data_IF_182769980862
#
_entry.id   IF_182769980862
#
_cell.length_a   1.000
_cell.length_b   1.000
_cell.length_c   1.000
_cell.angle_alpha   90.00
_cell.angle_beta   90.00
_cell.angle_gamma   90.00
#
_symmetry.space_group_name_H-M   'P 1'
#
loop_
_entity.id
_entity.type
_entity.pdbx_description
1 polymer ?
#
# COMPACT_ATOMS: atom_id res chain seq x y z
N UNK A 1 -14.81 -0.71 -3.58
CA UNK A 1 -15.59 -1.31 -4.89
C UNK A 1 -16.43 -0.39 -4.82
N UNK A 2 -17.27 -0.11 -6.23
CA UNK A 2 -18.47 0.47 -6.47
C UNK A 2 -19.71 -0.97 -7.50
N UNK A 3 -20.43 -1.00 -7.33
CA UNK A 3 -21.68 -1.73 -7.81
C UNK A 3 -20.74 -3.52 -7.70
N UNK A 4 -20.36 -3.70 -6.45
CA UNK A 4 -19.55 -4.46 -6.02
C UNK A 4 -18.48 -5.89 -6.79
N UNK A 5 -17.76 -4.45 -7.58
CA UNK A 5 -16.68 -4.37 -8.25
C UNK A 5 -15.54 -3.85 -7.81
N UNK A 6 -13.95 -4.65 -8.09
CA UNK A 6 -13.06 -3.74 -7.37
C UNK A 6 -12.83 -2.00 -8.36
N UNK A 7 -13.40 -0.93 -7.66
CA UNK A 7 -13.10 0.05 -8.44
C UNK A 7 -11.18 0.76 -8.28
N UNK A 8 -10.20 0.51 -9.05
CA UNK A 8 -8.93 0.94 -8.94
C UNK A 8 -8.44 2.06 -9.23
N UNK A 9 -9.46 2.96 -9.80
CA UNK A 9 -9.20 4.43 -10.14
C UNK A 9 -9.63 5.43 -8.57
N UNK A 10 -10.55 4.73 -7.87
CA UNK A 10 -10.55 5.12 -6.81
C UNK A 10 -9.93 4.67 -5.63
N UNK A 11 -8.99 4.25 -5.73
CA UNK A 11 -7.94 3.74 -5.01
C UNK A 11 -6.52 5.19 -4.56
N UNK A 12 -6.43 5.12 -3.02
CA UNK A 12 -6.02 5.80 -2.37
C UNK A 12 -4.89 5.41 -1.64
N UNK A 13 -3.66 5.89 -1.18
CA UNK A 13 -2.48 6.10 -0.22
C UNK A 13 -2.51 7.28 0.47
N UNK A 14 -2.56 6.80 1.98
CA UNK A 14 -1.73 7.89 2.66
C UNK A 14 -1.07 7.55 3.08
N UNK A 15 0.19 8.62 3.58
CA UNK A 15 1.69 8.20 3.98
C UNK A 15 1.30 8.83 5.44
N UNK A 16 1.08 8.00 6.37
CA UNK A 16 1.10 8.77 7.32
C UNK A 16 2.04 9.65 8.07
N UNK A 17 1.48 10.28 8.98
CA UNK A 17 2.37 11.19 9.99
C UNK A 17 3.40 10.28 10.80
N UNK A 18 4.31 10.82 11.40
CA UNK A 18 5.33 9.79 11.74
C UNK A 18 4.85 10.01 13.56
N UNK A 19 3.84 8.67 13.84
CA UNK A 19 4.08 8.83 15.84
C UNK A 19 5.52 8.56 16.16
N UNK A 20 6.04 9.11 16.43
CA UNK A 20 7.45 8.95 17.67
C UNK A 20 6.93 8.15 18.72
N UNK A 21 8.44 6.78 17.83
CA UNK A 21 8.12 5.71 18.60
C UNK A 21 7.33 3.95 17.65
N UNK A 22 6.89 3.49 18.56
CA UNK A 22 6.38 2.30 17.58
C UNK A 22 5.60 2.47 16.99
N UNK A 23 5.70 2.03 15.95
CA UNK A 23 4.14 1.95 14.69
C UNK A 23 2.65 1.95 15.52
N UNK A 24 1.91 2.48 15.59
CA UNK A 24 0.87 2.41 16.27
C UNK A 24 -0.47 1.94 15.13
N UNK A 25 -0.69 0.74 14.30
CA UNK A 25 -1.19 0.95 13.37
C UNK A 25 -3.40 1.07 14.11
N UNK A 26 -3.18 1.27 15.12
CA UNK A 26 -4.83 1.84 15.66
C UNK A 26 -4.78 3.16 15.05
N UNK A 27 -3.26 4.02 15.80
CA UNK A 27 -3.61 5.51 15.38
C UNK A 27 -3.49 6.00 13.85
N UNK A 28 -2.60 4.94 13.24
CA UNK A 28 -1.96 5.04 11.57
C UNK A 28 -3.59 5.16 11.29
N UNK A 29 -4.31 3.89 11.45
CA UNK A 29 -6.03 4.00 10.78
C UNK A 29 -6.58 4.88 11.24
N UNK A 30 -6.97 5.53 12.01
CA UNK A 30 -7.49 6.60 12.99
C UNK A 30 -7.36 7.68 11.99
N UNK A 31 -5.98 8.30 11.89
CA UNK A 31 -5.30 9.42 10.74
C UNK A 31 -5.73 8.94 9.54
N UNK A 32 -5.98 7.76 9.27
CA UNK A 32 -6.16 7.89 7.58
C UNK A 32 -7.91 8.12 6.95
N UNK A 33 -8.73 7.64 8.68
CA UNK A 33 -9.89 7.11 8.05
C UNK A 33 -10.46 8.69 8.64
N UNK A 34 -10.16 9.44 9.30
CA UNK A 34 -10.32 11.20 9.67
C UNK A 34 -9.95 11.89 8.06
N UNK A 35 -8.64 11.95 8.11
CA UNK A 35 -8.14 12.57 6.58
C UNK A 35 -9.01 12.15 5.29
N UNK A 36 -9.42 10.79 5.20
CA UNK A 36 -10.15 10.72 3.76
C UNK A 36 -11.59 11.03 4.13
N UNK A 37 -12.10 11.49 5.37
CA UNK A 37 -13.54 11.51 5.46
C UNK A 37 -13.93 13.16 5.25
N UNK A 38 -12.45 13.34 6.13
CA UNK A 38 -13.01 15.17 6.32
C UNK A 38 -12.70 15.78 4.75
N UNK A 39 -11.47 14.94 3.93
CA UNK A 39 -11.26 15.39 2.56
C UNK A 39 -13.03 15.61 1.31
N UNK A 40 -13.65 14.05 1.55
CA UNK A 40 -14.61 13.95 1.30
C UNK A 40 -15.86 15.17 1.73
N UNK A 41 -16.05 15.42 2.75
CA UNK A 41 -16.66 16.11 3.54
C UNK A 41 -16.48 17.94 2.90
N UNK A 42 -15.03 17.97 2.48
CA UNK A 42 -14.73 19.26 1.81
C UNK A 42 -15.13 19.50 0.03
N UNK A 43 -15.30 18.42 -0.23
CA UNK A 43 -15.62 18.09 -1.68
C UNK A 43 -14.61 17.55 -2.74
N UNK A 44 -13.95 17.16 -2.09
CA UNK A 44 -12.64 16.82 -2.84
C UNK A 44 -13.07 15.67 -3.43
N UNK A 45 -13.28 16.09 -5.04
CA UNK A 45 -13.35 14.90 -6.09
C UNK A 45 -13.34 13.68 -6.17
N UNK A 46 -11.67 13.37 -5.37
CA UNK A 46 -10.95 12.28 -5.36
C UNK A 46 -11.41 11.01 -4.26
N UNK A 47 -12.06 11.97 -3.62
CA UNK A 47 -13.33 10.98 -1.94
C UNK A 47 -14.33 10.81 -2.59
N UNK A 48 -15.19 11.42 -3.21
CA UNK A 48 -16.24 11.20 -3.51
C UNK A 48 -16.82 10.35 -4.10
N UNK A 49 -18.12 10.06 -4.67
CA UNK A 49 -19.30 9.82 -3.28
C UNK A 49 -18.33 9.29 -2.24
N UNK A 50 -18.82 9.68 -1.23
CA UNK A 50 -18.67 8.94 0.50
C UNK A 50 -19.03 7.63 0.27
N UNK A 51 -18.84 6.70 0.57
CA UNK A 51 -19.27 5.25 0.81
C UNK A 51 -20.24 5.21 1.20
N UNK A 52 -21.15 3.75 0.62
CA UNK A 52 -22.21 3.41 1.42
C UNK A 52 -21.64 2.39 2.79
N UNK A 53 -20.53 2.03 2.86
CA UNK A 53 -20.37 1.30 4.02
C UNK A 53 -18.69 1.34 4.02
N UNK A 54 -17.83 1.49 5.16
CA UNK A 54 -17.07 1.39 5.57
C UNK A 54 -16.75 -0.31 5.72
N UNK A 55 -15.52 -0.68 5.57
CA UNK A 55 -14.71 -2.07 5.90
C UNK A 55 -13.51 -1.76 6.30
N UNK A 56 -13.15 -2.11 7.64
CA UNK A 56 -11.83 -2.25 7.92
C UNK A 56 -11.24 -3.75 7.91
N UNK A 57 -9.92 -4.03 7.95
CA UNK A 57 -9.46 -5.29 8.10
C UNK A 57 -8.70 -5.55 9.30
N UNK A 58 -9.60 -5.86 10.23
CA UNK A 58 -9.54 -5.99 11.79
C UNK A 58 -10.51 -6.97 12.34
N UNK A 59 -10.08 -6.81 13.76
CA UNK A 59 -11.35 -7.20 14.86
C UNK A 59 -11.97 -6.07 15.25
N UNK A 60 -12.56 -6.43 16.76
CA UNK A 60 -13.32 -5.41 16.80
C UNK A 60 -12.58 -4.14 17.75
N UNK A 61 -10.96 -4.09 17.95
CA UNK A 61 -10.46 -2.85 18.31
C UNK A 61 -10.11 -2.29 16.92
N UNK A 62 -9.93 -2.39 15.60
CA UNK A 62 -9.97 -1.84 14.42
C UNK A 62 -11.44 -1.24 13.75
N UNK A 63 -12.20 -1.86 14.41
CA UNK A 63 -14.07 -1.25 14.86
C UNK A 63 -13.92 -0.14 15.14
N UNK A 64 -14.14 -0.29 17.02
CA UNK A 64 -13.81 1.09 17.48
C UNK A 64 -13.28 2.34 16.91
N UNK A 65 -12.42 1.97 16.42
CA UNK A 65 -11.33 3.10 15.62
C UNK A 65 -12.11 3.78 14.76
N UNK A 66 -12.43 2.83 13.92
CA UNK A 66 -13.19 3.42 12.68
C UNK A 66 -14.39 4.17 12.82
N UNK A 67 -15.42 3.54 14.28
CA UNK A 67 -16.51 4.79 14.30
C UNK A 67 -16.16 6.05 15.31
N UNK A 68 -14.60 5.73 16.19
CA UNK A 68 -14.24 6.68 16.32
C UNK A 68 -14.21 8.06 15.38
N UNK A 69 -13.36 7.78 14.56
CA UNK A 69 -13.01 8.73 13.55
C UNK A 69 -14.57 9.20 12.68
N UNK A 70 -15.43 8.14 12.30
CA UNK A 70 -16.64 8.63 11.92
C UNK A 70 -17.34 9.77 12.88
N UNK A 71 -17.14 9.28 14.24
CA UNK A 71 -17.67 10.72 15.19
C UNK A 71 -17.38 11.56 15.11
N UNK A 72 -16.08 11.73 14.92
CA UNK A 72 -14.91 12.81 15.10
C UNK A 72 -15.49 13.77 13.38
N UNK A 73 -15.49 12.96 12.45
CA UNK A 73 -15.60 13.84 11.39
C UNK A 73 -17.62 13.95 10.83
N UNK A 74 -18.09 13.36 11.82
CA UNK A 74 -19.89 13.86 12.19
C UNK A 74 -20.57 12.93 10.89
N UNK A 75 -20.52 12.13 10.66
CA UNK A 75 -20.34 11.30 9.64
C UNK A 75 -20.74 9.42 10.06
N UNK A 76 -21.30 9.38 11.46
CA UNK A 76 -21.98 8.32 11.78
C UNK A 76 -22.88 7.95 11.22
N UNK A 77 -23.70 7.88 10.29
CA UNK A 77 -24.94 7.65 9.12
C UNK A 77 -23.83 6.72 8.88
N UNK A 78 -22.73 6.97 7.98
CA UNK A 78 -21.97 5.86 7.51
C UNK A 78 -22.03 4.35 8.23
N UNK A 79 -22.14 3.29 7.54
CA UNK A 79 -22.71 2.23 8.23
C UNK A 79 -20.70 1.32 8.41
N UNK A 80 -20.34 1.02 9.38
CA UNK A 80 -18.85 0.51 9.99
C UNK A 80 -19.40 -1.13 9.73
N UNK A 81 -18.64 -2.10 9.11
CA UNK A 81 -17.84 -3.43 9.97
C UNK A 81 -17.07 -3.67 9.67
N UNK A 82 -16.26 -4.37 10.56
CA UNK A 82 -14.65 -5.14 10.27
C UNK A 82 -14.90 -6.83 10.16
N UNK A 83 -13.46 -7.12 9.14
CA UNK A 83 -12.99 -8.45 8.83
C UNK A 83 -12.39 -9.25 9.32
N UNK A 84 -12.26 -10.45 10.23
CA UNK A 84 -11.38 -10.41 11.28
C UNK A 84 -10.33 -11.61 9.97
N UNK A 85 -9.11 -11.12 10.05
CA UNK A 85 -8.36 -12.33 8.94
C UNK A 85 -8.51 -13.84 9.84
N UNK A 86 -8.57 -14.29 10.70
CA UNK A 86 -8.60 -15.43 11.41
C UNK A 86 -9.36 -16.46 11.16
N UNK A 87 -10.89 -16.26 10.95
CA UNK A 87 -11.96 -16.87 11.36
C UNK A 87 -12.97 -16.56 10.58
N UNK A 88 -12.22 -15.22 9.51
CA UNK A 88 -13.24 -14.58 8.17
C UNK A 88 -14.40 -13.91 9.16
N UNK A 89 -14.32 -13.50 10.55
CA UNK A 89 -15.31 -13.46 11.48
C UNK A 89 -15.84 -12.09 10.67
N UNK A 90 -16.83 -11.76 10.78
CA UNK A 90 -17.67 -10.13 10.69
C UNK A 90 -17.82 -9.69 12.05
N UNK A 91 -17.28 -8.23 11.99
CA UNK A 91 -17.74 -7.59 13.58
C UNK A 91 -18.90 -6.09 13.25
N UNK A 92 -19.54 -5.71 13.38
CA UNK A 92 -20.58 -4.81 13.74
C UNK A 92 -20.86 -3.96 14.81
N UNK A 93 -20.78 -2.77 15.02
CA UNK A 93 -21.17 -2.10 16.08
C UNK A 93 -22.35 -2.53 16.71
N UNK A 94 -22.36 -2.16 17.90
CA UNK A 94 -23.24 -2.86 19.02
C UNK A 94 -23.36 -4.45 19.50
N UNK A 95 -22.54 -5.06 18.39
CA UNK A 95 -22.67 -6.69 18.79
C UNK A 95 -21.60 -7.13 19.70
N UNK A 96 -21.92 -7.94 20.77
CA UNK A 96 -20.27 -8.26 21.44
C UNK A 96 -20.09 -9.56 20.25
N UNK A 97 -21.24 -10.49 19.53
CA UNK A 97 -20.40 -11.42 19.25
C UNK A 97 -20.29 -11.04 17.42
N UNK A 98 -19.45 -11.91 16.66
CA UNK A 98 -19.66 -11.69 15.19
C UNK A 98 -20.86 -12.13 14.52
N UNK A 99 -21.58 -11.51 13.70
CA UNK A 99 -22.66 -11.10 12.84
C UNK A 99 -22.16 -12.88 12.37
N UNK A 100 -23.31 -13.47 12.29
CA UNK A 100 -24.21 -14.78 11.95
C UNK A 100 -24.08 -14.64 10.61
N UNK A 101 -23.10 -14.71 9.71
CA UNK A 101 -22.82 -15.10 8.12
C UNK A 101 -23.83 -16.00 7.07
N UNK A 102 -23.65 -17.27 7.57
CA UNK A 102 -24.33 -19.05 7.20
C UNK A 102 -25.38 -18.36 5.83
N UNK A 103 -26.43 -17.81 6.43
CA UNK A 103 -27.53 -17.51 5.42
C UNK A 103 -27.34 -16.53 4.39
N UNK A 104 -26.11 -15.64 4.46
CA UNK A 104 -25.75 -14.51 3.18
C UNK A 104 -24.12 -14.92 3.07
N UNK A 105 -23.84 -16.48 2.55
CA UNK A 105 -22.65 -16.98 1.56
C UNK A 105 -21.93 -15.37 0.73
N UNK A 106 -22.88 -15.42 -0.03
CA UNK A 106 -22.55 -14.32 -0.76
C UNK A 106 -21.98 -12.55 -0.52
N UNK A 107 -22.47 -12.26 0.26
CA UNK A 107 -22.36 -11.22 1.07
C UNK A 107 -20.78 -11.57 1.75
N UNK A 108 -20.84 -12.61 2.72
CA UNK A 108 -19.72 -12.67 3.21
C UNK A 108 -18.46 -13.19 2.11
N UNK A 109 -18.57 -13.90 0.67
CA UNK A 109 -17.53 -13.81 0.10
C UNK A 109 -17.32 -12.61 -0.39
N UNK A 110 -18.07 -11.38 -0.18
CA UNK A 110 -18.10 -10.00 -1.14
C UNK A 110 -16.90 -9.34 0.29
N UNK A 111 -17.05 -9.38 1.23
CA UNK A 111 -16.14 -8.78 1.96
C UNK A 111 -15.28 -9.35 1.93
N UNK A 112 -15.15 -10.83 1.98
CA UNK A 112 -13.70 -11.47 1.55
C UNK A 112 -12.77 -10.68 0.68
N UNK A 113 -13.52 -10.72 -0.59
CA UNK A 113 -13.20 -10.36 -1.64
C UNK A 113 -12.41 -8.79 -1.58
N UNK A 114 -13.33 -8.18 -0.71
CA UNK A 114 -13.24 -6.46 -0.36
C UNK A 114 -11.67 -6.46 0.25
N UNK A 115 -11.53 -7.26 1.42
CA UNK A 115 -10.40 -6.96 2.21
C UNK A 115 -9.32 -7.93 1.55
N UNK A 116 -9.34 -8.68 0.94
CA UNK A 116 -8.14 -9.19 0.46
C UNK A 116 -7.89 -8.42 -1.40
N UNK A 117 -8.69 -7.73 -1.80
CA UNK A 117 -8.48 -6.57 -2.75
C UNK A 117 -7.21 -5.24 -1.79
N UNK A 118 -7.80 -4.98 -0.59
CA UNK A 118 -6.84 -3.72 0.05
C UNK A 118 -5.53 -4.80 0.71
N UNK A 119 -5.52 -5.85 0.86
CA UNK A 119 -4.27 -6.34 1.38
C UNK A 119 -3.51 -6.61 0.39
N UNK A 120 -4.23 -6.92 -1.01
CA UNK A 120 -3.19 -7.14 -2.25
C UNK A 120 -2.74 -5.60 -2.18
N UNK A 121 -3.65 -4.72 -2.75
CA UNK A 121 -3.11 -3.27 -2.46
C UNK A 121 -2.12 -2.77 -1.68
N UNK A 122 -1.71 -3.29 -0.61
CA UNK A 122 -0.83 -2.61 0.43
C UNK A 122 0.52 -3.52 0.52
N UNK A 123 0.15 -4.81 0.44
CA UNK A 123 1.62 -5.44 -0.39
C UNK A 123 1.90 -5.17 -1.36
N UNK A 124 1.61 -5.16 -3.08
CA UNK A 124 1.93 -4.33 -3.73
C UNK A 124 3.16 -3.04 -3.23
N UNK A 125 2.22 -2.36 -2.77
CA UNK A 125 3.34 -1.08 -2.30
C UNK A 125 4.16 -1.12 -1.28
N UNK A 126 4.17 -2.12 -0.45
CA UNK A 126 5.24 -1.99 0.19
C UNK A 126 6.37 -3.19 -0.36
N UNK A 127 6.23 -4.43 -1.12
CA UNK A 127 6.99 -4.94 -2.14
C UNK A 127 7.65 -4.00 -3.16
N UNK A 128 6.99 -3.27 -3.66
CA UNK A 128 7.41 -2.15 -4.54
C UNK A 128 8.37 -1.09 -3.47
N UNK A 129 8.13 -0.60 -2.58
CA UNK A 129 8.89 0.04 -1.57
C UNK A 129 10.14 -0.34 -0.96
N UNK A 130 9.90 -1.83 -0.81
CA UNK A 130 11.49 -2.96 -0.11
C UNK A 130 11.90 -2.66 -1.65
N UNK A 131 11.60 -3.22 -3.12
CA UNK A 131 12.22 -3.71 -3.79
C UNK A 131 13.46 -2.09 -4.51
N UNK A 132 12.75 -1.00 -4.37
CA UNK A 132 13.21 -0.05 -4.42
C UNK A 132 14.52 0.53 -3.35
N UNK A 133 14.33 0.37 -2.34
CA UNK A 133 15.57 0.76 -1.30
C UNK A 133 16.23 -0.40 -1.39
N UNK A 134 16.28 -1.83 -1.68
CA UNK A 134 17.14 -2.47 -1.87
C UNK A 134 17.96 -2.20 -2.92
N UNK A 135 17.51 -2.02 -4.19
CA UNK A 135 17.93 -1.22 -5.51
C UNK A 135 18.76 -0.25 -5.08
N UNK A 136 18.26 0.35 -4.51
CA UNK A 136 19.20 1.77 -4.34
C UNK A 136 20.30 1.25 -3.17
N UNK A 137 20.24 0.41 -2.15
CA UNK A 137 21.40 -0.36 -1.18
C UNK A 137 22.47 -0.52 -2.22
N UNK A 138 22.16 -1.93 -2.85
CA UNK A 138 22.93 -2.31 -3.96
C UNK A 138 23.71 -1.60 -4.74
N UNK A 139 22.75 -0.09 -5.26
CA UNK A 139 23.73 0.77 -6.19
C UNK A 139 24.96 1.36 -5.81
N UNK A 140 24.49 1.49 -4.13
CA UNK A 140 25.02 2.34 -3.57
C UNK A 140 26.95 1.73 -3.34
N UNK A 141 26.77 0.40 -2.92
CA UNK A 141 27.99 -0.47 -3.11
C UNK A 141 29.04 -0.44 -4.16
N UNK A 142 28.23 -0.48 -5.41
CA UNK A 142 29.30 -0.45 -6.97
C UNK A 142 29.84 0.61 -6.96
N UNK A 143 31.64 0.62 -6.77
CA UNK A 143 32.55 1.08 -7.09
C UNK A 143 32.18 2.64 -8.52
N UNK A 144 32.18 3.50 -8.06
CA UNK A 144 32.14 4.75 -9.19
C UNK A 144 30.83 5.23 -9.63
N UNK A 145 29.39 4.31 -8.75
CA UNK A 145 28.25 4.75 -8.97
C UNK A 145 28.15 6.06 -8.01
N UNK A 146 27.97 7.09 -8.14
CA UNK A 146 27.20 8.15 -7.57
C UNK A 146 26.25 8.66 -8.16
N UNK A 147 25.70 9.70 -6.70
CA UNK A 147 24.19 9.59 -6.93
C UNK A 147 23.17 10.28 -8.18
N UNK A 148 24.15 10.94 -8.91
CA UNK A 148 23.87 11.24 -10.43
C UNK A 148 23.66 10.17 -11.70
N UNK A 149 24.66 8.81 -11.08
CA UNK A 149 24.28 7.68 -12.19
C UNK A 149 23.74 7.18 -11.50
N UNK A 150 23.60 6.73 -9.96
CA UNK A 150 22.46 5.71 -9.67
C UNK A 150 21.44 6.36 -9.78
N UNK A 151 21.13 7.79 -9.54
CA UNK A 151 19.75 8.14 -10.26
C UNK A 151 19.15 8.12 -12.15
N UNK A 152 20.06 8.19 -13.00
CA UNK A 152 19.92 7.38 -14.17
C UNK A 152 19.61 6.17 -14.48
N UNK A 153 20.08 5.05 -13.43
CA UNK A 153 19.94 3.71 -13.90
C UNK A 153 18.61 3.13 -13.01
N UNK A 154 18.43 4.20 -11.76
CA UNK A 154 17.06 4.13 -11.38
C UNK A 154 15.41 4.71 -11.99
N UNK A 155 16.22 5.30 -12.88
CA UNK A 155 15.03 6.31 -14.06
C UNK A 155 15.09 4.85 -15.00
N UNK A 156 16.15 4.75 -15.71
CA UNK A 156 15.74 3.41 -16.84
C UNK A 156 15.36 1.83 -16.04
N UNK A 157 15.79 1.81 -15.59
CA UNK A 157 15.41 0.08 -14.97
C UNK A 157 14.51 -0.03 -13.66
N UNK A 158 13.66 -0.52 -13.81
CA UNK A 158 12.75 -0.87 -12.78
C UNK A 158 13.00 -1.72 -11.60
N UNK A 159 14.35 -2.64 -11.83
CA UNK A 159 14.95 -3.28 -10.72
C UNK A 159 16.39 -3.45 -10.74
N UNK A 160 16.64 -4.05 -10.21
CA UNK A 160 18.21 -4.95 -10.15
C UNK A 160 18.32 -5.77 -10.98
N UNK A 161 17.17 -6.80 -10.93
CA UNK A 161 17.24 -7.65 -12.03
C UNK A 161 17.05 -7.46 -13.56
N UNK A 162 16.10 -6.59 -13.77
CA UNK A 162 16.15 -6.20 -15.32
C UNK A 162 17.56 -4.87 -15.40
N UNK A 163 17.96 -4.59 -14.61
CA UNK A 163 19.65 -4.03 -14.69
C UNK A 163 20.52 -5.31 -15.41
N UNK A 164 20.72 -6.22 -14.13
CA UNK A 164 21.44 -7.58 -14.50
C UNK A 164 21.35 -8.13 -16.06
N UNK A 165 19.95 -7.74 -16.46
CA UNK A 165 19.64 -8.32 -18.14
C UNK A 165 20.45 -7.39 -19.15
N UNK A 166 21.01 -6.15 -18.57
CA UNK A 166 20.90 -5.27 -19.35
C UNK A 166 22.43 -5.30 -19.97
N UNK A 167 23.19 -4.94 -21.46
CA UNK A 167 24.39 -5.22 -21.51
C UNK A 167 24.92 -3.50 -21.60
N UNK A 168 26.48 -4.10 -21.38
CA UNK A 168 27.15 -2.72 -20.91
C UNK A 168 26.85 -1.67 -22.00
N UNK A 169 27.01 -1.80 -23.01
CA UNK A 169 26.86 -0.75 -23.95
C UNK A 169 25.21 0.34 -24.03
N UNK A 170 24.00 -0.72 -23.34
CA UNK A 170 22.88 -0.28 -23.05
C UNK A 170 23.30 0.61 -21.70
N UNK A 171 24.09 0.50 -20.90
CA UNK A 171 24.03 0.61 -19.63
C UNK A 171 25.03 1.85 -19.62
N UNK A 172 26.44 2.11 -20.51
CA UNK A 172 27.14 3.32 -20.59
C UNK A 172 26.15 3.76 -21.60
N UNK A 173 25.41 3.92 -22.51
CA UNK A 173 24.59 5.00 -23.02
C UNK A 173 23.51 5.75 -22.41
N UNK A 174 23.20 5.40 -20.98
CA UNK A 174 22.72 6.96 -20.11
C UNK A 174 23.30 7.66 -19.87
N UNK A 175 22.72 8.91 -19.70
CA UNK A 175 22.94 10.26 -19.08
C UNK A 175 24.11 9.84 -17.82
N UNK A 176 25.15 10.53 -17.99
CA UNK A 176 26.42 10.45 -16.96
C UNK A 176 26.83 9.05 -16.90
N UNK A 177 26.77 8.07 -17.71
CA UNK A 177 27.13 6.61 -17.67
C UNK A 177 28.61 6.93 -18.38
N UNK A 178 29.48 5.93 -17.73
CA UNK A 178 30.77 5.48 -19.08
C UNK A 178 30.84 4.12 -19.05
N UNK A 179 31.33 3.59 -19.83
CA UNK A 179 31.91 2.31 -20.14
C UNK A 179 32.31 1.82 -18.61
N UNK A 180 33.64 2.10 -18.38
CA UNK A 180 33.45 1.99 -17.09
C UNK A 180 32.87 1.35 -16.27
N UNK A 181 32.18 2.66 -15.73
CA UNK A 181 30.50 2.51 -14.81
C UNK A 181 30.55 1.41 -15.03
N UNK A 182 29.20 1.12 -16.55
CA UNK A 182 28.41 0.52 -16.99
C UNK A 182 29.23 -1.39 -16.53
N UNK A 183 30.67 -1.72 -16.81
CA UNK A 183 30.83 -3.00 -16.26
C UNK A 183 31.18 -2.73 -15.60
N UNK A 184 31.40 -1.91 -14.17
CA UNK A 184 31.55 -2.16 -13.00
C UNK A 184 29.86 -2.86 -12.56
N UNK A 185 29.00 -1.81 -12.82
CA UNK A 185 27.53 -2.68 -12.45
C UNK A 185 27.48 -3.99 -13.32
N UNK A 186 27.17 -4.25 -14.35
CA UNK A 186 27.53 -5.52 -14.72
C UNK A 186 28.86 -6.74 -13.72
N UNK A 187 29.31 -6.56 -13.44
CA UNK A 187 30.66 -7.25 -12.75
C UNK A 187 30.09 -7.21 -11.47
N UNK A 188 29.33 -6.04 -10.87
CA UNK A 188 29.01 -6.49 -9.57
C UNK A 188 27.50 -6.95 -9.53
N UNK A 189 26.72 -6.98 -10.41
CA UNK A 189 25.42 -7.51 -10.37
C UNK A 189 25.51 -8.93 -10.29
N UNK A 190 26.63 -9.49 -11.60
CA UNK A 190 26.33 -11.16 -11.96
C UNK A 190 27.20 -11.47 -10.54
N UNK A 191 28.02 -10.87 -9.72
CA UNK A 191 28.54 -11.50 -8.58
C UNK A 191 27.66 -11.84 -7.41
N UNK A 192 26.55 -11.53 -7.69
CA UNK A 192 25.14 -11.16 -6.57
C UNK A 192 24.03 -12.70 -6.88
N UNK A 193 24.29 -13.10 -8.25
CA UNK A 193 23.33 -14.01 -8.79
C UNK A 193 24.04 -15.40 -8.85
N UNK A 194 23.82 -16.03 -7.86
CA UNK A 194 24.16 -17.44 -7.93
C UNK A 194 24.01 -18.73 -9.24
#
# INVERSE_FOLDING_TARGET
FTDGLADKDAYRRFKMRATAGKPDDYAMMGEMLQRRLNRGAQGDEKFLPLPDLVLVDGGKGQLGVALEALREEEMEEIPVAALAKREEEVYVPEQSEPLDTDAHPRAHFLLQRIRDEAHRFAIQYHKGLRGKAMTRSVLDDIPGIGPRRRQELLKAFPSVHAMSQASVDELAALPAMNRQAAQNVVEYLSGLTP
#
